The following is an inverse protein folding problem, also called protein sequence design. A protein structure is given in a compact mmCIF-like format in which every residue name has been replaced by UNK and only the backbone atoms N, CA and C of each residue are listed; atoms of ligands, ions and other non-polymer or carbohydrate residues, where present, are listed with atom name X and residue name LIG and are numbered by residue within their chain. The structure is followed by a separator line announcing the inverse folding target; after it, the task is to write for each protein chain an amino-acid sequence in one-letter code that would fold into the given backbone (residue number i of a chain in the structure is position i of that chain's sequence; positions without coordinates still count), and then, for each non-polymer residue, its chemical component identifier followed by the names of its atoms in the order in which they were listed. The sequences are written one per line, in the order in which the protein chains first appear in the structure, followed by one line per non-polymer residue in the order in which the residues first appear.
data_IF_593104080811
#
_entry.id   IF_593104080811
#
_cell.length_a   1.000
_cell.length_b   1.000
_cell.length_c   1.000
_cell.angle_alpha   90.00
_cell.angle_beta   90.00
_cell.angle_gamma   90.00
#
_symmetry.space_group_name_H-M   'P 1'
#
loop_
_entity.id
_entity.type
_entity.pdbx_description
1 polymer ?
#
# COMPACT_ATOMS: atom_id res chain seq x y z
N UNK A 1 45.11 -26.60 -14.38
CA UNK A 1 44.65 -25.25 -14.90
C UNK A 1 44.17 -25.89 -16.42
N UNK A 2 42.83 -25.33 -16.69
CA UNK A 2 41.95 -25.63 -18.27
C UNK A 2 41.69 -24.33 -18.61
N UNK A 3 42.26 -23.45 -19.56
CA UNK A 3 41.40 -22.28 -20.22
C UNK A 3 40.38 -22.73 -20.61
N UNK A 4 38.79 -22.01 -20.46
CA UNK A 4 37.58 -22.26 -21.11
C UNK A 4 36.70 -22.23 -20.42
N UNK A 5 36.60 -20.85 -20.61
CA UNK A 5 35.56 -19.69 -20.31
C UNK A 5 35.86 -18.47 -19.84
N UNK A 6 36.35 -17.86 -20.98
CA UNK A 6 35.65 -15.90 -20.95
C UNK A 6 34.47 -16.19 -21.38
N UNK A 7 33.57 -15.94 -20.73
CA UNK A 7 32.24 -15.59 -20.87
C UNK A 7 32.59 -14.32 -21.98
N UNK A 8 31.57 -15.00 -23.27
CA UNK A 8 31.03 -14.02 -24.59
C UNK A 8 30.59 -12.91 -23.46
N UNK A 9 31.80 -11.50 -24.01
CA UNK A 9 31.08 -10.67 -23.77
C UNK A 9 29.95 -10.43 -24.41
N UNK A 10 28.40 -9.78 -23.85
CA UNK A 10 27.52 -9.38 -24.50
C UNK A 10 27.13 -7.80 -24.55
N UNK A 11 27.16 -7.26 -25.81
CA UNK A 11 27.14 -6.04 -25.91
C UNK A 11 25.31 -5.61 -27.02
N UNK A 12 25.13 -4.27 -26.58
CA UNK A 12 23.80 -4.09 -26.97
C UNK A 12 23.79 -2.38 -27.54
N UNK A 13 22.75 -2.08 -28.73
CA UNK A 13 23.23 -0.72 -28.87
C UNK A 13 21.16 -0.67 -29.08
N UNK A 14 21.35 0.41 -28.03
CA UNK A 14 19.47 1.22 -28.07
C UNK A 14 19.43 2.34 -28.37
N UNK A 15 18.73 2.95 -29.31
CA UNK A 15 18.36 4.12 -30.01
C UNK A 15 20.25 4.30 -30.41
N UNK A 16 21.00 5.33 -30.16
CA UNK A 16 22.36 5.77 -30.38
C UNK A 16 23.18 5.75 -29.44
N UNK A 17 22.77 4.69 -28.31
CA UNK A 17 24.00 4.50 -27.35
C UNK A 17 23.80 3.15 -27.25
N UNK A 18 25.37 3.04 -26.75
CA UNK A 18 25.95 1.38 -26.52
C UNK A 18 25.59 1.33 -25.23
N UNK A 19 25.92 -0.28 -24.70
CA UNK A 19 25.68 -0.88 -23.66
C UNK A 19 26.12 -1.87 -23.32
N UNK A 20 27.36 -2.63 -22.47
CA UNK A 20 27.73 -3.40 -22.16
C UNK A 20 26.83 -4.35 -21.16
N UNK A 21 26.62 -5.29 -21.34
CA UNK A 21 25.40 -6.15 -19.88
C UNK A 21 27.27 -7.09 -19.26
N UNK A 22 26.75 -7.03 -17.89
CA UNK A 22 27.54 -7.38 -17.45
C UNK A 22 27.15 -7.66 -15.97
N UNK A 23 27.79 -8.84 -15.76
CA UNK A 23 27.72 -9.63 -14.60
C UNK A 23 28.34 -8.76 -13.33
N UNK A 24 27.57 -8.22 -12.22
CA UNK A 24 28.30 -7.34 -11.37
C UNK A 24 28.68 -8.44 -10.10
N UNK A 25 29.50 -8.93 -9.62
CA UNK A 25 29.49 -10.03 -8.47
C UNK A 25 29.09 -9.37 -7.38
N UNK A 26 27.72 -9.93 -6.06
CA UNK A 26 27.17 -9.53 -5.19
C UNK A 26 28.15 -10.13 -3.85
N UNK A 27 27.87 -9.42 -2.91
CA UNK A 27 28.75 -9.84 -1.57
C UNK A 27 28.53 -11.19 -1.31
N UNK A 28 27.10 -12.00 -0.97
CA UNK A 28 26.71 -13.21 -0.86
C UNK A 28 27.40 -14.22 -1.70
N UNK A 29 28.09 -14.22 -3.14
CA UNK A 29 27.93 -15.18 -4.13
C UNK A 29 26.65 -14.83 -5.00
N UNK A 30 27.21 -14.42 -6.65
CA UNK A 30 25.98 -14.40 -7.43
C UNK A 30 26.28 -13.00 -8.04
N UNK A 31 25.74 -13.14 -9.12
CA UNK A 31 26.20 -11.89 -10.19
C UNK A 31 24.32 -11.23 -10.24
N UNK A 32 24.51 -9.82 -10.26
CA UNK A 32 23.62 -8.89 -11.18
C UNK A 32 23.70 -8.32 -12.24
N UNK A 33 23.04 -9.16 -13.61
CA UNK A 33 23.14 -8.05 -14.70
C UNK A 33 22.59 -6.86 -14.50
N UNK A 34 23.91 -6.11 -14.69
CA UNK A 34 23.95 -4.43 -15.04
C UNK A 34 23.76 -3.93 -16.83
N UNK A 35 23.53 -3.03 -17.02
CA UNK A 35 24.16 -2.66 -18.03
C UNK A 35 24.70 -1.00 -17.90
N UNK A 36 25.92 -1.43 -19.07
CA UNK A 36 26.98 -0.04 -18.88
C UNK A 36 26.79 0.51 -19.80
N UNK A 37 26.56 1.96 -19.44
CA UNK A 37 26.88 2.74 -21.02
C UNK A 37 28.24 2.47 -21.59
N UNK A 38 28.55 2.11 -22.89
CA UNK A 38 30.05 2.17 -22.91
C UNK A 38 30.52 2.72 -24.63
N UNK A 39 31.84 3.10 -24.58
CA UNK A 39 31.71 3.83 -25.79
C UNK A 39 32.12 3.18 -26.90
N UNK A 40 31.91 3.29 -28.04
CA UNK A 40 31.60 3.04 -29.31
C UNK A 40 33.01 2.95 -30.28
N UNK A 41 33.94 4.30 -29.44
CA UNK A 41 35.46 3.86 -30.07
C UNK A 41 36.42 3.05 -28.83
N UNK A 42 36.18 3.05 -28.03
CA UNK A 42 37.01 1.78 -27.40
C UNK A 42 36.38 0.34 -27.40
N UNK A 43 34.96 -0.21 -27.80
CA UNK A 43 35.08 -1.27 -28.39
C UNK A 43 35.72 -1.41 -29.89
N UNK A 44 35.69 -0.46 -30.56
CA UNK A 44 36.22 -0.79 -32.14
C UNK A 44 37.81 -0.88 -31.72
N UNK A 45 38.21 -0.29 -30.45
CA UNK A 45 40.02 -0.62 -30.77
C UNK A 45 39.93 -1.74 -29.96
N UNK A 46 39.04 -2.33 -28.87
CA UNK A 46 39.29 -4.02 -28.62
C UNK A 46 38.85 -5.01 -28.75
N UNK A 47 37.59 -4.82 -30.12
CA UNK A 47 37.08 -5.93 -30.73
C UNK A 47 36.86 -5.93 -32.49
N UNK A 48 37.77 -4.68 -32.74
CA UNK A 48 37.87 -4.19 -33.96
C UNK A 48 36.88 -3.36 -34.80
N UNK A 49 36.67 -2.92 -36.08
CA UNK A 49 35.66 -2.37 -36.72
C UNK A 49 34.18 -2.76 -37.20
N UNK A 50 34.41 -4.23 -37.24
CA UNK A 50 33.46 -5.04 -37.80
C UNK A 50 32.90 -5.43 -36.90
N UNK A 51 33.03 -5.40 -35.61
CA UNK A 51 32.68 -6.32 -34.48
C UNK A 51 30.78 -5.30 -34.21
N UNK A 52 31.04 -3.64 -34.11
CA UNK A 52 29.69 -3.28 -34.45
C UNK A 52 28.85 -3.81 -35.21
N UNK A 53 28.90 -4.32 -36.32
CA UNK A 53 28.11 -4.74 -37.22
C UNK A 53 27.40 -6.19 -36.39
N UNK A 54 27.64 -6.83 -35.57
CA UNK A 54 27.24 -8.12 -35.13
C UNK A 54 26.53 -7.65 -33.43
N UNK A 55 26.48 -6.06 -33.49
CA UNK A 55 25.69 -5.90 -32.24
C UNK A 55 24.27 -5.76 -32.36
N UNK A 56 23.55 -6.47 -31.76
CA UNK A 56 21.61 -6.13 -31.84
C UNK A 56 21.47 -5.11 -31.41
N UNK A 57 20.68 -4.47 -32.09
CA UNK A 57 19.96 -3.12 -31.99
C UNK A 57 18.48 -2.81 -31.90
N UNK A 58 18.14 -2.09 -31.16
CA UNK A 58 16.61 -2.10 -30.17
C UNK A 58 16.66 -0.30 -30.77
N UNK A 59 15.54 -0.01 -31.13
CA UNK A 59 14.85 1.09 -31.18
C UNK A 59 14.96 1.91 -29.47
N UNK A 60 14.68 1.61 -28.63
CA UNK A 60 14.28 2.27 -27.75
C UNK A 60 13.96 1.03 -26.20
N UNK A 61 13.82 1.38 -25.16
CA UNK A 61 13.93 0.64 -23.95
C UNK A 61 11.90 0.77 -23.79
N UNK A 62 11.01 -0.69 -23.45
CA UNK A 62 10.31 -0.55 -23.10
C UNK A 62 9.14 -1.30 -21.62
N UNK A 63 8.34 -1.16 -20.89
CA UNK A 63 8.19 -1.89 -19.47
C UNK A 63 6.66 -2.72 -20.03
N UNK A 64 6.55 -4.19 -20.78
CA UNK A 64 5.42 -4.63 -20.91
C UNK A 64 5.83 -5.68 -19.84
N UNK A 65 4.80 -6.06 -18.43
CA UNK A 65 4.87 -6.71 -17.63
C UNK A 65 4.29 -8.18 -17.93
N UNK A 66 4.40 -9.46 -18.16
CA UNK A 66 4.15 -10.47 -18.21
C UNK A 66 5.27 -11.55 -17.67
N UNK A 67 5.01 -12.36 -16.55
CA UNK A 67 5.12 -13.17 -15.68
C UNK A 67 5.13 -14.73 -16.95
N UNK A 68 4.35 -15.03 -17.54
CA UNK A 68 4.05 -15.96 -18.37
C UNK A 68 4.55 -16.52 -19.46
N UNK A 69 3.75 -15.39 -20.22
CA UNK A 69 4.58 -15.28 -21.64
C UNK A 69 5.35 -13.84 -21.87
N UNK A 70 6.59 -14.14 -20.85
CA UNK A 70 7.33 -12.49 -20.76
C UNK A 70 8.43 -12.75 -22.20
N UNK A 71 8.30 -11.54 -22.68
CA UNK A 71 8.94 -11.38 -23.86
C UNK A 71 9.93 -10.18 -23.61
N UNK A 72 11.58 -10.95 -23.86
CA UNK A 72 12.87 -10.17 -23.99
C UNK A 72 12.54 -8.45 -24.38
N UNK A 73 12.27 -8.58 -25.74
CA UNK A 73 11.99 -8.17 -27.19
C UNK A 73 10.72 -7.49 -27.27
N UNK A 74 10.01 -6.53 -27.36
CA UNK A 74 8.83 -6.27 -27.87
C UNK A 74 9.47 -5.06 -28.85
N UNK A 75 8.66 -5.71 -30.25
CA UNK A 75 8.86 -5.67 -31.52
C UNK A 75 10.51 -4.85 -31.78
N UNK A 76 10.73 -3.76 -31.54
CA UNK A 76 12.44 -3.35 -31.31
C UNK A 76 12.40 -2.86 -30.47
N UNK A 77 11.96 -2.68 -29.30
CA UNK A 77 11.78 -2.42 -28.30
C UNK A 77 12.87 -3.27 -26.90
N UNK A 78 13.75 -3.28 -26.14
CA UNK A 78 14.43 -4.15 -24.95
C UNK A 78 13.01 -3.95 -23.99
N UNK A 79 12.44 -4.83 -23.57
CA UNK A 79 11.99 -4.72 -22.17
C UNK A 79 12.88 -4.80 -20.65
N UNK A 80 12.46 -3.57 -20.12
CA UNK A 80 13.09 -3.36 -18.27
C UNK A 80 12.26 -4.50 -17.65
N UNK A 81 11.08 -4.78 -18.12
CA UNK A 81 11.09 -5.96 -16.88
C UNK A 81 11.76 -6.98 -16.90
N UNK A 82 11.64 -7.71 -16.04
CA UNK A 82 12.62 -8.68 -16.13
C UNK A 82 12.08 -10.08 -15.81
N UNK A 83 12.38 -11.06 -16.35
CA UNK A 83 11.82 -12.70 -16.00
C UNK A 83 11.74 -13.04 -14.80
N UNK A 84 11.23 -13.88 -13.89
CA UNK A 84 11.54 -14.60 -13.17
C UNK A 84 11.90 -16.21 -13.49
N UNK A 85 13.08 -16.77 -12.91
CA UNK A 85 13.75 -17.55 -12.78
C UNK A 85 12.58 -19.11 -12.49
N UNK A 86 11.58 -18.66 -11.92
CA UNK A 86 11.01 -19.72 -11.42
C UNK A 86 9.98 -20.62 -12.83
N UNK A 87 10.53 -21.87 -12.56
CA UNK A 87 9.27 -22.91 -13.44
C UNK A 87 7.88 -23.26 -12.61
N UNK A 88 7.21 -23.23 -13.28
CA UNK A 88 5.99 -23.85 -12.27
C UNK A 88 5.83 -25.28 -12.37
N UNK A 89 6.18 -26.00 -11.52
CA UNK A 89 5.72 -27.35 -11.68
C UNK A 89 4.89 -27.83 -10.26
N UNK A 90 3.83 -28.96 -10.59
CA UNK A 90 3.46 -30.11 -9.19
C UNK A 90 3.94 -30.19 -8.01
N UNK A 91 3.67 -29.97 -7.08
CA UNK A 91 3.75 -30.21 -5.83
C UNK A 91 3.32 -30.06 -4.73
N UNK A 92 3.79 -29.47 -2.98
CA UNK A 92 3.10 -29.05 -2.24
C UNK A 92 3.95 -27.61 -2.16
N UNK A 93 2.98 -26.97 -1.20
CA UNK A 93 3.31 -25.44 -0.99
C UNK A 93 2.74 -25.42 0.30
N UNK A 94 2.89 -26.52 1.27
CA UNK A 94 2.37 -26.11 2.65
C UNK A 94 2.74 -25.01 3.53
N UNK A 95 4.13 -24.82 3.60
CA UNK A 95 4.92 -23.26 4.02
C UNK A 95 4.27 -22.54 3.95
N UNK A 96 4.34 -21.81 1.96
CA UNK A 96 3.69 -21.19 1.42
C UNK A 96 2.44 -20.65 1.96
N UNK A 97 1.30 -21.95 2.19
CA UNK A 97 0.07 -22.13 2.35
C UNK A 97 0.08 -21.36 3.94
N UNK A 98 0.87 -22.06 4.75
CA UNK A 98 0.73 -21.44 6.37
C UNK A 98 1.14 -19.76 6.53
N UNK A 99 1.66 -19.15 5.75
CA UNK A 99 2.36 -17.94 5.11
C UNK A 99 1.08 -17.09 5.13
N UNK A 100 0.70 -17.59 3.90
CA UNK A 100 -0.16 -16.54 3.57
C UNK A 100 -1.45 -16.71 4.32
N UNK A 101 -1.89 -17.98 4.97
CA UNK A 101 -2.89 -18.12 5.87
C UNK A 101 -2.30 -17.23 7.40
N UNK A 102 -1.61 -17.23 7.54
CA UNK A 102 -1.34 -16.14 8.78
C UNK A 102 -1.07 -15.02 8.14
N UNK A 103 -0.56 -14.58 7.64
CA UNK A 103 -0.55 -13.20 6.89
C UNK A 103 -1.90 -12.70 6.37
N UNK A 104 -2.87 -13.22 6.07
CA UNK A 104 -4.71 -13.10 5.47
C UNK A 104 -5.58 -13.65 6.18
N UNK A 105 -5.20 -14.85 6.92
CA UNK A 105 -6.37 -14.83 8.18
C UNK A 105 -7.51 -15.50 7.87
N UNK A 106 -9.08 -15.10 7.81
CA UNK A 106 -10.20 -15.64 7.80
C UNK A 106 -10.19 -14.58 6.14
N UNK A 107 -9.16 -14.32 5.74
CA UNK A 107 -9.45 -13.34 4.26
C UNK A 107 -8.20 -14.38 3.44
N UNK A 108 -8.59 -15.54 3.53
CA UNK A 108 -7.29 -16.46 3.29
C UNK A 108 -7.44 -16.41 1.17
N UNK A 109 -8.80 -16.62 1.07
CA UNK A 109 -9.01 -16.63 -0.39
C UNK A 109 -8.68 -15.28 -1.23
N UNK A 110 -9.00 -14.22 -0.76
CA UNK A 110 -8.78 -12.94 -0.93
C UNK A 110 -7.23 -12.91 -1.06
N UNK A 111 -6.39 -13.07 -0.21
CA UNK A 111 -5.05 -13.06 -0.08
C UNK A 111 -4.11 -14.02 -1.51
N UNK A 112 -5.26 -15.07 -1.73
CA UNK A 112 -4.85 -16.13 -2.85
C UNK A 112 -4.89 -15.53 -3.87
N UNK A 113 -6.01 -15.15 -4.22
CA UNK A 113 -6.49 -13.88 -5.49
C UNK A 113 -5.32 -12.64 -5.50
N UNK A 114 -4.71 -12.22 -4.68
CA UNK A 114 -3.75 -10.87 -4.56
C UNK A 114 -3.10 -11.27 -5.21
N UNK A 115 -2.31 -12.56 -4.57
CA UNK A 115 -0.86 -13.15 -5.42
C UNK A 115 -1.08 -13.57 -6.55
N UNK A 116 -2.09 -14.49 -6.93
CA UNK A 116 -2.79 -15.06 -7.81
C UNK A 116 -2.87 -13.70 -9.54
N UNK A 117 -3.31 -12.40 -9.50
CA UNK A 117 -3.40 -11.29 -10.05
C UNK A 117 -2.24 -10.34 -9.80
N UNK A 118 -1.31 -10.79 -9.23
CA UNK A 118 0.02 -9.99 -9.26
C UNK A 118 0.73 -11.21 -10.05
N UNK A 119 0.66 -12.39 -10.36
CA UNK A 119 1.49 -13.45 -11.00
C UNK A 119 0.76 -13.29 -12.55
N UNK A 120 -0.51 -13.16 -12.37
CA UNK A 120 -1.37 -13.79 -14.16
C UNK A 120 -1.88 -12.37 -15.04
N UNK A 121 -1.84 -11.35 -13.99
CA UNK A 121 -2.24 -10.20 -14.35
C UNK A 121 -1.77 -8.73 -13.73
N UNK A 122 -0.34 -8.74 -13.95
CA UNK A 122 0.62 -7.55 -13.39
C UNK A 122 0.42 -6.38 -13.93
N UNK A 123 -0.78 -6.13 -14.65
CA UNK A 123 -1.47 -4.50 -14.67
C UNK A 123 -2.28 -3.80 -14.02
N UNK A 124 -2.90 -5.40 -13.59
CA UNK A 124 -4.40 -5.24 -12.87
C UNK A 124 -4.14 -4.04 -11.62
N UNK A 125 -4.98 -3.27 -11.43
CA UNK A 125 -5.13 -2.38 -10.32
C UNK A 125 -5.22 -3.28 -8.71
N UNK A 126 -4.44 -3.32 -8.11
CA UNK A 126 -4.64 -3.99 -6.78
C UNK A 126 -4.72 -2.75 -5.65
N UNK A 127 -5.42 -2.81 -4.40
CA UNK A 127 -5.87 -2.16 -3.30
C UNK A 127 -3.67 -2.14 -2.55
N UNK A 128 -3.86 -1.15 -1.97
CA UNK A 128 -1.97 -1.05 -1.12
C UNK A 128 -2.59 -1.61 -0.15
N UNK A 129 -1.43 -2.64 -0.05
CA UNK A 129 -1.45 -3.88 1.02
C UNK A 129 -0.84 -3.24 2.40
N UNK A 130 -1.32 -2.65 3.11
CA UNK A 130 -0.67 -2.56 4.64
C UNK A 130 -1.01 -3.36 5.91
N UNK A 131 0.36 -3.84 6.08
CA UNK A 131 0.31 -4.98 7.63
C UNK A 131 0.80 -4.30 8.84
N UNK A 132 -0.18 -4.39 9.74
CA UNK A 132 0.06 -3.49 11.20
C UNK A 132 0.36 -4.57 12.08
N UNK A 133 1.29 -4.24 13.39
CA UNK A 133 1.37 -4.79 14.89
C UNK A 133 2.70 -4.26 15.25
N UNK A 134 2.08 -3.82 16.73
CA UNK A 134 2.37 -3.93 17.66
C UNK A 134 3.60 -4.44 17.88
N UNK A 135 3.37 -5.57 17.76
CA UNK A 135 4.53 -6.83 18.47
C UNK A 135 5.43 -7.13 17.36
N UNK A 136 6.84 -7.46 17.56
CA UNK A 136 7.52 -7.58 16.79
C UNK A 136 7.88 -9.54 16.77
N UNK A 137 8.38 -9.78 15.34
CA UNK A 137 8.20 -11.12 15.49
C UNK A 137 7.18 -12.16 14.88
N UNK A 138 5.99 -10.79 13.72
CA UNK A 138 4.68 -11.37 13.24
C UNK A 138 4.86 -11.98 12.21
N UNK A 139 6.21 -12.16 11.45
CA UNK A 139 6.37 -12.50 10.19
C UNK A 139 6.25 -11.95 8.84
N UNK A 140 6.13 -10.12 9.06
CA UNK A 140 6.24 -9.31 8.15
C UNK A 140 7.26 -9.21 7.38
N UNK A 141 8.22 -8.93 7.69
CA UNK A 141 9.52 -8.80 6.94
C UNK A 141 9.55 -10.08 6.27
N UNK A 142 9.14 -11.12 6.87
CA UNK A 142 9.76 -12.68 5.75
C UNK A 142 8.69 -12.78 4.97
N UNK A 143 7.59 -11.99 4.94
CA UNK A 143 6.03 -11.93 3.82
C UNK A 143 6.58 -10.80 2.91
N UNK A 144 7.21 -10.03 3.07
CA UNK A 144 8.04 -9.43 1.94
C UNK A 144 8.65 -9.73 1.29
N UNK A 145 10.05 -10.50 2.04
CA UNK A 145 10.93 -11.13 1.66
C UNK A 145 10.33 -12.44 0.45
N UNK A 146 9.69 -12.90 1.19
CA UNK A 146 8.99 -13.76 0.04
C UNK A 146 8.44 -13.50 -1.17
N UNK A 147 7.67 -12.00 -0.97
CA UNK A 147 7.48 -11.71 -2.27
C UNK A 147 8.62 -11.06 -2.96
N UNK A 148 9.43 -10.55 -2.13
CA UNK A 148 10.96 -10.42 -2.72
C UNK A 148 11.77 -11.64 -3.80
N UNK A 149 11.55 -13.10 -3.29
CA UNK A 149 12.08 -14.31 -3.50
C UNK A 149 11.35 -14.86 -4.85
N UNK A 150 9.97 -14.50 -4.18
CA UNK A 150 8.80 -14.88 -5.76
C UNK A 150 8.56 -14.28 -7.03
N UNK A 151 8.92 -12.64 -7.15
CA UNK A 151 9.07 -11.99 -8.45
C UNK A 151 10.20 -11.64 -8.94
N UNK A 152 11.13 -11.47 -7.26
CA UNK A 152 12.93 -11.37 -7.87
C UNK A 152 13.02 -9.96 -8.54
N UNK A 153 13.73 -9.80 -9.16
CA UNK A 153 14.00 -8.27 -9.73
C UNK A 153 12.92 -7.20 -10.17
N UNK A 154 11.42 -7.73 -10.22
CA UNK A 154 10.11 -6.61 -10.48
C UNK A 154 9.88 -6.34 -8.86
N UNK A 155 10.51 -6.95 -8.08
CA UNK A 155 10.35 -6.19 -6.28
C UNK A 155 11.05 -5.29 -6.03
N UNK A 156 10.91 -3.86 -5.44
CA UNK A 156 11.83 -2.74 -5.13
C UNK A 156 11.58 -2.93 -3.23
N UNK A 157 12.75 -2.56 -2.73
CA UNK A 157 12.51 -2.25 -1.65
C UNK A 157 12.75 -0.79 -1.06
N UNK A 158 11.59 0.19 -0.68
CA UNK A 158 11.83 1.55 -0.58
C UNK A 158 11.90 1.91 0.76
N UNK A 159 12.37 3.32 1.40
CA UNK A 159 12.70 3.65 2.15
C UNK A 159 11.27 5.09 2.42
N UNK A 160 10.88 5.76 3.81
CA UNK A 160 10.38 6.67 3.45
C UNK A 160 10.58 7.64 2.59
N UNK A 161 11.97 8.32 2.32
CA UNK A 161 12.54 9.45 1.59
C UNK A 161 12.16 8.71 0.40
N UNK A 162 12.70 7.38 -0.02
CA UNK A 162 12.56 7.14 -1.89
C UNK A 162 11.13 7.91 -2.54
N UNK A 163 10.06 7.98 -1.19
CA UNK A 163 8.82 7.89 -1.61
C UNK A 163 8.85 9.50 -1.55
N UNK A 164 9.58 10.06 -1.23
CA UNK A 164 9.65 11.88 -0.93
C UNK A 164 10.28 12.38 -1.91
N UNK A 165 11.48 11.66 -2.52
CA UNK A 165 12.28 12.00 -4.14
C UNK A 165 11.57 12.16 -4.86
N UNK A 166 12.09 13.23 -5.36
CA UNK A 166 11.13 13.56 -7.24
C UNK A 166 11.90 12.26 -7.92
N UNK A 167 13.52 11.71 -7.89
CA UNK A 167 14.46 10.64 -8.39
C UNK A 167 13.66 9.29 -8.46
N UNK A 168 12.86 9.01 -9.23
CA UNK A 168 11.90 7.87 -9.06
C UNK A 168 12.26 6.65 -9.97
N UNK A 169 13.40 6.81 -10.74
CA UNK A 169 13.73 5.92 -12.29
C UNK A 169 14.06 4.56 -11.61
N UNK A 170 14.13 3.90 -9.78
CA UNK A 170 14.58 2.86 -9.80
C UNK A 170 13.46 2.06 -9.28
N UNK A 171 12.23 2.36 -8.85
CA UNK A 171 10.98 1.71 -8.83
C UNK A 171 10.05 2.25 -9.68
N UNK A 172 9.95 3.28 -10.50
CA UNK A 172 8.96 3.52 -11.39
C UNK A 172 8.18 2.22 -12.53
N UNK A 173 9.19 1.39 -12.65
CA UNK A 173 9.03 0.04 -13.78
C UNK A 173 8.89 -0.97 -12.75
N UNK A 174 8.74 -1.03 -11.50
CA UNK A 174 8.70 -2.54 -10.87
C UNK A 174 7.22 -2.75 -10.56
N UNK A 175 7.08 -4.07 -10.51
CA UNK A 175 5.93 -4.66 -9.54
C UNK A 175 5.13 -4.34 -8.91
N UNK A 176 6.16 -4.46 -7.79
CA UNK A 176 5.79 -4.35 -6.44
C UNK A 176 6.90 -3.21 -5.90
N UNK A 177 6.40 -2.32 -5.19
CA UNK A 177 7.36 -1.28 -4.74
C UNK A 177 7.42 -1.85 -2.97
N UNK A 178 7.68 -2.53 -1.90
CA UNK A 178 7.44 -2.65 -0.53
C UNK A 178 8.39 -1.85 0.56
N UNK A 179 7.71 -1.17 1.33
CA UNK A 179 8.06 -0.76 2.51
C UNK A 179 8.07 -1.47 4.00
N UNK A 180 9.46 -2.07 4.43
CA UNK A 180 9.06 -2.78 5.88
C UNK A 180 8.58 -1.85 7.24
N UNK A 181 9.28 -0.66 7.37
CA UNK A 181 8.77 0.60 7.76
C UNK A 181 8.27 1.67 7.58
N UNK A 182 6.52 1.65 7.37
CA UNK A 182 6.00 3.07 6.81
C UNK A 182 5.76 3.85 7.91
N UNK A 183 5.69 5.27 7.92
CA UNK A 183 5.34 6.30 8.73
C UNK A 183 5.28 7.40 7.79
N UNK A 184 3.77 7.53 7.05
CA UNK A 184 3.71 8.30 6.50
C UNK A 184 2.67 9.50 6.95
N UNK A 185 2.87 10.46 7.98
CA UNK A 185 2.15 11.44 8.67
C UNK A 185 1.87 12.27 8.48
N UNK A 186 2.79 12.77 6.99
CA UNK A 186 2.06 14.12 6.18
C UNK A 186 0.92 13.06 4.97
N UNK A 187 -0.28 14.61 4.86
CA UNK A 187 -1.34 14.36 4.22
C UNK A 187 -0.88 14.08 2.97
N UNK A 188 0.55 14.82 2.34
CA UNK A 188 0.74 14.98 0.86
C UNK A 188 1.22 13.63 0.83
N UNK A 189 2.31 12.94 1.50
CA UNK A 189 2.65 11.37 1.23
C UNK A 189 1.28 10.22 0.87
N UNK A 190 0.65 10.68 1.78
CA UNK A 190 -0.95 9.54 2.03
C UNK A 190 -1.64 10.36 0.27
N UNK A 191 -1.67 11.29 -0.16
CA UNK A 191 -2.27 11.53 -1.39
C UNK A 191 -1.52 11.47 -2.88
N UNK A 192 0.02 11.28 -2.56
CA UNK A 192 0.99 10.88 -3.48
C UNK A 192 0.53 8.88 -3.39
N UNK A 193 0.63 8.36 -2.49
CA UNK A 193 0.59 7.31 -2.50
C UNK A 193 -1.07 6.54 -3.08
N UNK A 194 -2.01 7.68 -2.71
CA UNK A 194 -3.54 7.45 -3.49
C UNK A 194 -3.34 7.83 -5.33
N UNK A 195 -2.52 8.64 -5.45
CA UNK A 195 -2.43 9.21 -6.72
C UNK A 195 -1.68 8.00 -7.79
N UNK A 196 -0.71 7.50 -7.04
CA UNK A 196 0.36 6.48 -7.63
C UNK A 196 -0.29 5.04 -7.55
N UNK A 197 -1.06 4.65 -6.86
CA UNK A 197 -2.30 3.76 -6.66
C UNK A 197 -3.10 2.79 -8.03
N UNK A 198 -3.56 4.38 -8.69
CA UNK A 198 -4.52 4.56 -8.84
C UNK A 198 -3.90 5.01 -10.59
N UNK A 199 -3.32 5.79 -10.81
CA UNK A 199 -2.32 6.19 -12.04
C UNK A 199 -1.93 5.44 -13.19
N UNK A 200 -2.18 5.84 -14.85
CA UNK A 200 -1.97 5.11 -15.72
C UNK A 200 -0.21 4.94 -16.35
N UNK A 201 0.10 6.34 -16.02
CA UNK A 201 1.55 7.15 -16.90
C UNK A 201 1.97 7.65 -15.52
N UNK A 202 3.02 7.33 -15.49
CA UNK A 202 3.79 8.16 -14.58
C UNK A 202 5.33 8.70 -14.89
N UNK A 203 5.69 10.11 -14.48
CA UNK A 203 6.71 10.65 -15.18
C UNK A 203 7.96 9.86 -14.33
N UNK A 204 8.84 9.82 -14.99
CA UNK A 204 10.13 9.62 -14.39
C UNK A 204 11.21 9.87 -14.80
N UNK A 205 11.70 10.33 -13.32
CA UNK A 205 12.79 11.27 -12.91
C UNK A 205 14.02 10.89 -12.35
N UNK A 206 15.32 10.62 -13.49
CA UNK A 206 16.44 10.68 -13.21
C UNK A 206 17.49 11.42 -13.25
N UNK A 207 18.51 11.43 -12.15
CA UNK A 207 19.45 12.55 -11.97
C UNK A 207 20.00 12.77 -13.00
N UNK A 208 20.02 14.13 -13.91
CA UNK A 208 20.46 14.58 -15.32
C UNK A 208 20.42 13.61 -16.14
N UNK A 209 18.94 13.57 -16.30
CA UNK A 209 17.90 12.93 -17.34
C UNK A 209 17.01 13.54 -17.89
N UNK A 210 16.66 13.24 -19.13
CA UNK A 210 15.30 14.14 -19.30
C UNK A 210 14.53 13.26 -18.84
N UNK A 211 13.23 14.03 -18.56
CA UNK A 211 11.68 13.08 -18.15
C UNK A 211 11.17 12.23 -19.19
N UNK A 212 11.25 11.17 -19.00
CA UNK A 212 9.98 10.14 -19.81
C UNK A 212 8.95 9.66 -19.04
N UNK A 213 7.36 9.85 -19.69
CA UNK A 213 6.54 9.32 -19.75
C UNK A 213 6.23 7.77 -19.59
N UNK A 214 6.06 6.85 -18.40
CA UNK A 214 5.84 5.65 -18.49
C UNK A 214 4.58 5.04 -18.38
N UNK A 215 3.83 3.80 -18.59
CA UNK A 215 2.73 2.95 -17.90
C UNK A 215 3.01 2.96 -16.61
N UNK A 216 2.51 3.06 -15.36
CA UNK A 216 2.67 3.08 -14.11
C UNK A 216 1.27 1.72 -14.10
N UNK A 217 1.94 0.58 -12.91
CA UNK A 217 1.44 -0.46 -12.64
C UNK A 217 2.06 -0.82 -11.28
N UNK A 218 2.89 -0.79 -10.64
CA UNK A 218 3.37 -0.62 -9.10
C UNK A 218 2.31 -1.16 -8.70
N UNK A 219 2.12 -1.82 -7.34
CA UNK A 219 1.26 -1.91 -6.33
C UNK A 219 2.31 -1.61 -4.77
N UNK A 220 1.61 -1.48 -3.80
CA UNK A 220 2.22 -1.15 -2.64
C UNK A 220 2.08 -2.24 -1.70
N UNK A 221 3.41 -2.77 -1.01
CA UNK A 221 3.08 -3.61 0.50
C UNK A 221 3.56 -2.88 1.37
N UNK A 222 2.71 -2.37 2.34
CA UNK A 222 3.47 -1.59 3.13
C UNK A 222 3.58 -2.19 4.49
N UNK A 223 4.81 -2.00 5.27
CA UNK A 223 4.49 -2.74 6.37
C UNK A 223 4.95 -1.69 8.04
N UNK A 224 4.09 -1.78 8.71
CA UNK A 224 4.45 -0.88 10.27
C UNK A 224 4.30 -1.05 11.65
N UNK A 225 4.59 -1.06 12.43
CA UNK A 225 4.66 -1.13 13.91
C UNK A 225 3.52 -0.65 14.64
N UNK A 226 3.57 0.41 13.91
CA UNK A 226 2.39 1.46 14.23
C UNK A 226 1.15 1.20 13.91
N UNK A 227 -0.38 0.37 14.55
CA UNK A 227 -1.38 0.37 14.59
C UNK A 227 -2.54 1.36 14.26
N UNK A 228 -2.17 2.29 14.63
CA UNK A 228 -3.22 3.54 15.21
C UNK A 228 -2.94 4.58 13.77
N UNK A 229 -1.49 5.11 13.49
CA UNK A 229 -0.68 6.07 13.07
C UNK A 229 0.05 6.21 12.09
N UNK A 230 0.11 4.73 10.97
CA UNK A 230 1.30 4.16 10.19
C UNK A 230 0.90 5.31 8.76
N UNK A 231 0.18 5.51 8.46
CA UNK A 231 -0.40 6.69 7.11
C UNK A 231 -1.66 7.07 7.76
N UNK A 232 -2.17 8.29 6.76
CA UNK A 232 -3.35 8.97 7.14
C UNK A 232 -4.35 8.78 5.76
N UNK A 233 -5.03 7.89 6.76
CA UNK A 233 -6.21 7.43 5.58
C UNK A 233 -7.52 7.90 5.94
N UNK A 234 -8.48 8.28 5.11
CA UNK A 234 -9.60 8.87 5.59
C UNK A 234 -10.72 7.99 5.09
N UNK A 235 -11.79 8.49 5.94
CA UNK A 235 -13.02 7.48 6.14
C UNK A 235 -13.72 7.03 4.65
N UNK A 236 -13.49 7.99 3.39
CA UNK A 236 -13.86 7.55 2.16
C UNK A 236 -13.17 7.42 1.24
N UNK A 237 -11.58 6.47 1.85
CA UNK A 237 -10.63 6.03 1.10
C UNK A 237 -10.82 4.23 0.95
N UNK A 238 -10.72 3.74 0.07
CA UNK A 238 -11.31 2.84 -1.05
C UNK A 238 -10.10 1.88 -1.37
N UNK A 239 -9.33 2.53 -0.90
CA UNK A 239 -7.67 1.94 -2.00
C UNK A 239 -6.95 0.97 -0.94
N UNK A 240 -7.09 0.79 0.70
CA UNK A 240 -5.94 0.62 1.46
C UNK A 240 -7.01 -1.18 1.79
N UNK A 241 -6.30 -2.06 1.76
CA UNK A 241 -6.32 -2.96 2.74
C UNK A 241 -5.14 -3.82 3.86
N UNK A 242 -5.89 -3.55 5.47
CA UNK A 242 -5.11 -3.25 6.42
C UNK A 242 -5.85 -4.72 7.08
N UNK A 243 -4.43 -5.13 7.26
CA UNK A 243 -4.43 -6.67 8.09
C UNK A 243 -3.70 -6.23 9.30
N UNK A 244 -4.16 -6.44 10.40
CA UNK A 244 -3.49 -7.04 11.73
C UNK A 244 -2.98 -8.52 11.94
N UNK A 245 -1.57 -7.87 12.10
CA UNK A 245 -0.88 -9.40 11.95
C UNK A 245 -0.59 -9.81 13.10
N UNK A 246 -1.06 -11.06 13.63
CA UNK A 246 -0.22 -11.52 15.22
C UNK A 246 1.14 -11.85 15.40
N UNK A 247 1.67 -11.98 16.93
CA UNK A 247 2.65 -12.77 16.65
C UNK A 247 2.75 -14.36 16.38
N UNK A 248 3.93 -14.79 15.92
CA UNK A 248 4.30 -16.46 15.41
C UNK A 248 4.70 -16.95 16.77
N UNK A 249 4.47 -18.01 16.85
CA UNK A 249 4.41 -18.68 17.64
C UNK A 249 5.34 -19.78 17.75
N UNK A 250 6.31 -20.11 17.02
CA UNK A 250 7.59 -20.57 16.87
C UNK A 250 8.50 -19.88 15.79
N UNK A 251 9.63 -19.72 15.77
CA UNK A 251 10.40 -18.90 15.21
C UNK A 251 11.30 -20.20 14.31
N UNK A 252 11.83 -20.40 12.99
CA UNK A 252 11.97 -21.05 12.11
C UNK A 252 12.85 -20.35 11.09
N UNK A 253 14.28 -20.36 11.62
CA UNK A 253 15.37 -19.95 10.74
C UNK A 253 15.36 -20.24 9.30
N UNK A 254 14.99 -21.31 9.05
CA UNK A 254 15.43 -21.99 7.22
C UNK A 254 14.14 -21.47 6.81
N UNK A 255 13.17 -20.89 7.18
CA UNK A 255 11.78 -20.75 6.72
C UNK A 255 11.21 -20.43 5.66
N UNK A 256 12.48 -18.98 5.30
CA UNK A 256 12.47 -18.45 4.00
C UNK A 256 13.16 -19.56 2.74
N UNK A 257 14.29 -20.53 3.13
CA UNK A 257 14.57 -21.44 2.14
C UNK A 257 13.55 -22.39 1.65
N UNK A 258 13.13 -22.89 2.90
CA UNK A 258 11.56 -23.68 2.44
C UNK A 258 10.31 -23.02 1.44
N UNK A 259 10.52 -22.10 1.91
CA UNK A 259 9.20 -21.02 0.75
C UNK A 259 9.92 -20.89 -0.66
N UNK A 260 10.78 -20.83 -0.36
CA UNK A 260 11.75 -20.38 -2.29
C UNK A 260 11.81 -21.85 -2.74
N UNK A 261 12.07 -23.26 -1.97
CA UNK A 261 11.86 -24.53 -2.64
C UNK A 261 10.21 -24.99 -3.22
N UNK A 262 9.12 -23.86 -2.50
CA UNK A 262 8.19 -23.87 -2.77
C UNK A 262 7.18 -23.40 -3.75
N UNK A 263 7.84 -22.38 -4.48
CA UNK A 263 7.54 -21.49 -5.18
C UNK A 263 7.07 -22.22 -6.90
N UNK A 264 8.07 -22.97 -6.99
CA UNK A 264 7.34 -23.67 -8.37
C UNK A 264 6.09 -24.56 -8.39
N UNK A 265 5.33 -24.98 -6.89
CA UNK A 265 4.09 -25.83 -6.99
C UNK A 265 3.08 -24.58 -6.61
N UNK A 266 3.78 -23.60 -6.12
CA UNK A 266 2.99 -22.59 -5.87
C UNK A 266 2.39 -21.78 -6.85
N UNK A 267 3.60 -21.47 -8.05
CA UNK A 267 2.92 -20.83 -9.14
C UNK A 267 2.26 -21.38 -9.94
N UNK A 268 2.32 -23.08 -10.26
CA UNK A 268 1.52 -24.09 -10.49
C UNK A 268 0.39 -24.11 -10.32
N UNK A 269 0.21 -23.98 -8.78
CA UNK A 269 -1.19 -23.94 -8.37
C UNK A 269 -1.66 -22.78 -8.22
N UNK A 270 -0.99 -21.38 -8.71
CA UNK A 270 -2.18 -19.98 -9.17
C UNK A 270 -2.08 -20.05 -10.47
N UNK A 271 -1.82 -20.83 -11.53
CA UNK A 271 -2.66 -21.21 -12.82
C UNK A 271 -3.48 -21.93 -12.98
N UNK A 272 -3.38 -22.50 -12.13
CA UNK A 272 -4.92 -23.29 -12.36
C UNK A 272 -6.18 -23.23 -11.25
N UNK A 273 -5.72 -22.49 -10.54
CA UNK A 273 -6.79 -22.22 -9.13
C UNK A 273 -7.53 -20.90 -10.22
N UNK A 274 -9.18 -21.00 -9.91
CA UNK A 274 -10.09 -20.19 -10.03
C UNK A 274 -10.47 -18.88 -8.93
N UNK A 275 -10.03 -17.99 -9.48
CA UNK A 275 -10.17 -16.85 -8.31
C UNK A 275 -11.72 -17.11 -7.71
N UNK A 276 -11.76 -16.64 -6.25
CA UNK A 276 -12.76 -16.00 -5.72
C UNK A 276 -13.57 -14.73 -5.84
N UNK A 277 -12.35 -13.97 -6.90
CA UNK A 277 -13.56 -12.59 -6.55
C UNK A 277 -13.87 -12.67 -8.10
N UNK A 278 -14.29 -11.05 -8.12
CA UNK A 278 -14.65 -10.97 -9.63
C UNK A 278 -14.57 -8.89 -9.64
N UNK A 279 -13.86 -8.91 -10.71
CA UNK A 279 -13.45 -7.31 -10.97
C UNK A 279 -14.79 -6.91 -11.25
N UNK A 280 -15.13 -5.67 -10.38
CA UNK A 280 -16.31 -5.37 -10.61
C UNK A 280 -16.01 -3.55 -10.58
N UNK A 281 -15.17 -3.34 -10.41
CA UNK A 281 -14.84 -1.98 -10.36
C UNK A 281 -12.66 -1.79 -11.36
N UNK A 282 -12.51 -0.29 -11.22
CA UNK A 282 -11.13 -0.50 -11.88
C UNK A 282 -10.12 -0.92 -11.33
N UNK A 283 -10.11 -1.09 -9.46
CA UNK A 283 -9.74 -1.94 -8.47
C UNK A 283 -10.40 -3.50 -8.34
N UNK A 284 -9.53 -4.40 -8.52
CA UNK A 284 -10.04 -5.78 -8.06
C UNK A 284 -10.51 -5.97 -7.31
N UNK A 285 -10.36 -5.48 -6.19
CA UNK A 285 -11.25 -6.13 -5.08
C UNK A 285 -12.47 -4.74 -5.21
N UNK A 286 -13.82 -5.03 -4.25
CA UNK A 286 -14.96 -4.17 -3.88
C UNK A 286 -14.18 -3.72 -2.41
N UNK A 287 -14.72 -2.02 -2.16
CA UNK A 287 -14.24 -1.74 -0.73
C UNK A 287 -14.63 -2.55 0.36
N UNK A 288 -16.28 -3.13 0.10
CA UNK A 288 -16.34 -3.96 1.07
C UNK A 288 -15.90 -5.28 1.59
N UNK A 289 -14.93 -5.99 0.61
CA UNK A 289 -13.90 -6.57 0.83
C UNK A 289 -12.66 -6.61 1.57
N UNK A 290 -12.19 -5.28 1.54
CA UNK A 290 -11.30 -4.81 2.41
C UNK A 290 -11.95 -4.05 3.85
N UNK A 291 -12.78 -3.93 3.99
CA UNK A 291 -12.95 -3.46 5.04
C UNK A 291 -12.53 -4.60 6.53
N UNK A 292 -11.91 -4.13 7.33
CA UNK A 292 -11.55 -4.63 8.63
C UNK A 292 -11.33 -4.30 9.89
N UNK A 293 -11.49 -4.55 10.75
CA UNK A 293 -10.98 -3.43 12.53
C UNK A 293 -9.98 -2.57 12.42
N UNK A 294 -8.73 -3.11 11.61
CA UNK A 294 -7.77 -2.96 11.47
C UNK A 294 -7.73 -1.07 10.52
N UNK A 295 -8.31 -1.04 9.55
CA UNK A 295 -8.42 -0.26 8.72
C UNK A 295 -9.33 1.16 9.47
N UNK A 296 -10.58 0.77 10.14
CA UNK A 296 -11.49 1.15 11.07
C UNK A 296 -10.44 1.94 11.95
N UNK A 297 -9.88 1.40 12.57
CA UNK A 297 -8.95 1.82 13.94
C UNK A 297 -8.26 2.76 12.96
N UNK A 298 -7.33 2.68 12.15
CA UNK A 298 -6.27 3.68 11.21
C UNK A 298 -7.60 4.85 11.09
N UNK A 299 -8.71 4.92 10.05
CA UNK A 299 -9.37 5.86 9.95
C UNK A 299 -9.80 6.64 11.03
N UNK A 300 -10.48 6.10 12.26
CA UNK A 300 -10.87 6.74 13.11
C UNK A 300 -9.53 7.80 14.09
N UNK A 301 -8.33 6.53 14.12
CA UNK A 301 -7.17 7.48 14.52
C UNK A 301 -6.99 8.63 13.65
N UNK A 302 -7.18 8.61 12.35
CA UNK A 302 -6.45 9.97 12.01
C UNK A 302 -7.22 10.91 11.80
N UNK A 303 -8.54 11.18 12.72
CA UNK A 303 -9.48 12.37 12.84
C UNK A 303 -8.98 13.30 13.84
N UNK A 304 -9.78 14.55 13.34
CA UNK A 304 -9.12 15.63 13.89
C UNK A 304 -9.40 15.35 15.79
N UNK A 305 -8.39 16.05 16.84
CA UNK A 305 -8.71 15.60 17.98
C UNK A 305 -10.06 15.93 18.87
N UNK A 306 -10.33 17.34 18.27
CA UNK A 306 -11.62 18.20 18.38
C UNK A 306 -12.90 17.40 17.67
N UNK A 307 -12.55 16.26 17.50
CA UNK A 307 -13.57 15.63 16.89
C UNK A 307 -14.05 14.51 17.53
N UNK A 308 -12.58 13.72 17.88
CA UNK A 308 -12.76 12.83 18.81
C UNK A 308 -12.94 13.22 20.30
N UNK A 309 -12.93 14.56 20.79
CA UNK A 309 -13.94 14.66 21.66
C UNK A 309 -15.27 15.09 21.96
N UNK A 310 -15.68 15.90 20.84
CA UNK A 310 -17.15 15.86 20.72
C UNK A 310 -17.68 14.50 20.89
N UNK A 311 -16.97 13.51 20.19
CA UNK A 311 -17.97 12.47 19.96
C UNK A 311 -17.59 11.39 21.19
N UNK A 312 -16.81 11.29 21.99
CA UNK A 312 -16.50 10.91 23.05
C UNK A 312 -17.66 11.15 24.25
N UNK A 313 -17.78 12.94 24.36
CA UNK A 313 -18.55 13.94 25.28
C UNK A 313 -20.03 13.29 24.92
N UNK A 314 -20.37 13.54 23.47
CA UNK A 314 -21.87 12.63 23.15
C UNK A 314 -22.64 11.01 23.64
N UNK A 315 -21.07 10.27 23.44
CA UNK A 315 -21.12 8.93 23.56
C UNK A 315 -21.42 9.05 25.72
N UNK A 316 -20.73 9.29 26.31
CA UNK A 316 -20.97 9.45 27.94
C UNK A 316 -22.18 10.36 28.30
N UNK A 317 -22.59 11.16 27.80
CA UNK A 317 -23.99 11.76 27.93
C UNK A 317 -24.97 10.91 27.69
N UNK A 318 -25.38 9.86 26.69
CA UNK A 318 -25.84 8.92 25.80
C UNK A 318 -25.79 8.20 27.05
N UNK A 319 -25.25 7.32 27.25
CA UNK A 319 -24.90 6.78 28.33
C UNK A 319 -25.31 6.49 29.67
N UNK A 320 -24.77 7.70 29.95
CA UNK A 320 -25.19 8.33 31.57
C UNK A 320 -26.79 8.81 31.72
N UNK A 321 -27.00 9.17 30.86
CA UNK A 321 -29.08 9.49 30.70
C UNK A 321 -29.38 8.68 30.71
N UNK A 322 -29.15 7.72 29.51
CA UNK A 322 -30.14 6.20 28.96
C UNK A 322 -30.83 6.82 27.65
N UNK A 323 -29.71 7.91 26.85
CA UNK A 323 -30.92 7.96 25.56
C UNK A 323 -30.02 7.32 24.33
N UNK A 324 -30.39 7.14 23.55
CA UNK A 324 -29.83 7.04 21.99
C UNK A 324 -30.33 7.87 20.95
N UNK A 325 -30.26 8.94 21.48
CA UNK A 325 -30.69 10.17 20.52
C UNK A 325 -30.12 11.50 21.70
N UNK A 326 -29.61 12.68 20.81
CA UNK A 326 -28.79 13.81 22.09
C UNK A 326 -29.17 14.90 20.16
N UNK A 327 -29.64 15.85 21.13
CA UNK A 327 -29.75 17.12 20.24
C UNK A 327 -28.93 18.26 20.96
N UNK A 328 -28.35 19.06 20.28
CA UNK A 328 -27.49 19.97 21.02
C UNK A 328 -27.41 21.41 19.60
N UNK A 329 -26.87 22.41 19.70
CA UNK A 329 -26.32 23.68 19.13
C UNK A 329 -24.86 23.42 19.12
N UNK A 330 -23.86 24.02 18.53
CA UNK A 330 -23.14 24.80 19.12
C UNK A 330 -21.96 25.24 20.09
N UNK A 331 -23.46 25.99 20.99
CA UNK A 331 -23.07 26.66 22.03
C UNK A 331 -23.16 25.82 23.42
N UNK A 332 -23.82 24.91 23.10
CA UNK A 332 -23.89 23.91 24.03
C UNK A 332 -22.66 22.87 24.40
N UNK A 333 -22.77 22.56 23.29
CA UNK A 333 -21.39 21.71 22.94
C UNK A 333 -20.17 21.94 23.95
N UNK A 334 -19.89 23.92 22.97
CA UNK A 334 -18.96 24.34 23.92
C UNK A 334 -18.61 24.57 25.17
N UNK A 335 -20.38 24.38 25.72
CA UNK A 335 -20.39 24.96 27.75
C UNK A 335 -19.67 23.48 27.82
N UNK A 336 -20.38 21.90 27.46
CA UNK A 336 -19.78 21.15 27.67
C UNK A 336 -18.71 20.71 27.64
N UNK A 337 -18.11 20.97 26.78
CA UNK A 337 -16.03 20.70 26.53
C UNK A 337 -15.56 21.74 27.15
N UNK A 338 -15.80 22.49 27.47
CA UNK A 338 -15.34 23.73 28.45
C UNK A 338 -15.61 22.75 30.39
N UNK A 339 -16.66 21.94 30.59
CA UNK A 339 -15.79 21.49 31.81
C UNK A 339 -15.21 20.32 31.45
N UNK A 340 -14.85 20.04 30.73
CA UNK A 340 -13.98 18.42 30.20
C UNK A 340 -12.34 19.30 30.45
N UNK A 341 -12.29 20.67 30.05
CA UNK A 341 -11.47 21.43 29.92
C UNK A 341 -10.40 21.46 28.31
N UNK A 342 -11.46 21.08 27.92
CA UNK A 342 -11.38 20.95 26.21
C UNK A 342 -11.66 22.39 25.90
N UNK A 343 -10.56 23.46 25.42
CA UNK A 343 -10.90 24.32 24.81
C UNK A 343 -11.20 24.54 23.31
N UNK A 344 -12.05 24.61 22.65
CA UNK A 344 -12.65 24.89 21.46
C UNK A 344 -13.25 25.68 21.37
N UNK A 345 -13.37 26.82 19.97
CA UNK A 345 -14.19 27.74 19.36
C UNK A 345 -15.29 27.25 18.23
N UNK A 346 -16.53 28.02 18.52
CA UNK A 346 -17.79 27.56 18.01
C UNK A 346 -17.32 27.85 16.08
N UNK A 347 -16.18 28.04 15.75
CA UNK A 347 -16.25 28.12 14.49
C UNK A 347 -15.62 26.63 14.09
N UNK A 348 -14.69 26.19 15.48
CA UNK A 348 -14.32 24.65 15.25
C UNK A 348 -15.05 23.44 15.20
N UNK A 349 -16.07 23.91 16.56
CA UNK A 349 -17.25 22.91 16.28
C UNK A 349 -18.07 22.69 15.32
N UNK A 350 -18.65 23.99 14.71
CA UNK A 350 -19.73 23.77 13.82
C UNK A 350 -18.83 23.62 12.51
N UNK A 351 -17.53 23.30 11.95
CA UNK A 351 -16.73 22.82 10.82
C UNK A 351 -16.63 21.06 11.13
N UNK A 352 -16.24 20.53 12.67
CA UNK A 352 -16.63 19.40 12.69
C UNK A 352 -18.35 18.88 12.48
N UNK A 353 -18.99 19.28 13.10
CA UNK A 353 -20.70 18.91 12.33
C UNK A 353 -20.78 19.35 11.21
N UNK A 354 -20.39 20.43 10.70
CA UNK A 354 -21.38 20.40 8.92
C UNK A 354 -19.98 19.89 8.14
N UNK A 355 -18.58 19.94 8.05
CA UNK A 355 -17.97 19.77 7.19
C UNK A 355 -17.62 17.87 7.38
N UNK A 356 -17.38 17.62 8.71
CA UNK A 356 -17.04 16.24 9.05
C UNK A 356 -18.41 15.12 8.86
N UNK A 357 -19.10 15.69 9.71
CA UNK A 357 -19.81 14.94 10.34
C UNK A 357 -21.36 14.88 9.27
N UNK A 358 -21.28 15.74 8.29
CA UNK A 358 -22.45 16.38 7.52
C UNK A 358 -23.58 16.39 8.16
N UNK A 359 -23.66 16.77 8.86
CA UNK A 359 -25.19 16.91 9.64
C UNK A 359 -25.66 18.80 9.18
N UNK A 360 -27.14 17.99 9.09
CA UNK A 360 -28.26 19.27 9.20
C UNK A 360 -28.66 19.84 9.82
N UNK A 361 -28.44 20.99 10.33
CA UNK A 361 -29.40 21.47 11.46
C UNK A 361 -30.63 21.58 11.41
N UNK A 362 -31.63 21.79 12.25
CA UNK A 362 -32.89 22.06 12.26
C UNK A 362 -33.69 23.30 11.16
N UNK A 363 -34.39 23.32 10.36
CA UNK A 363 -34.53 24.02 9.35
C UNK A 363 -34.94 25.50 9.57
N UNK A 364 -35.68 25.05 10.89
CA UNK A 364 -36.11 26.78 12.01
C UNK A 364 -35.72 26.55 13.27
N UNK A 365 -35.86 27.64 13.90
CA UNK A 365 -35.66 28.00 15.47
C UNK A 365 -37.13 26.89 16.16
N UNK A 366 -36.55 25.54 16.88
CA UNK A 366 -37.34 24.95 17.42
C UNK A 366 -36.97 24.95 18.96
N UNK A 367 -37.89 24.48 19.22
CA UNK A 367 -37.58 23.89 21.01
C UNK A 367 -37.37 22.77 21.25
N UNK A 368 -35.84 22.33 21.85
CA UNK A 368 -34.87 21.23 22.33
C UNK A 368 -34.77 20.50 23.39
N UNK A 369 -34.33 19.66 23.75
CA UNK A 369 -33.73 19.34 24.90
C UNK A 369 -32.59 18.56 24.61
N UNK A 370 -31.65 19.00 25.64
CA UNK A 370 -30.16 19.46 25.83
C UNK A 370 -29.85 18.89 26.89
N UNK A 371 -28.32 18.60 27.33
CA UNK A 371 -27.96 18.32 28.60
C UNK A 371 -26.91 19.42 28.56
N UNK A 372 -26.83 19.92 30.23
CA UNK A 372 -26.17 20.56 31.06
C UNK A 372 -25.23 19.71 32.18
N UNK A 373 -23.84 20.00 32.90
CA UNK A 373 -23.44 19.22 33.59
C UNK A 373 -23.99 20.04 35.13
N UNK A 374 -24.57 19.11 35.93
CA UNK A 374 -24.91 18.81 37.06
C UNK A 374 -24.31 17.96 37.92
N UNK A 375 -23.01 18.60 39.24
CA UNK A 375 -22.58 17.68 40.16
C UNK A 375 -23.29 17.08 41.08
N UNK A 376 -24.56 17.64 41.20
CA UNK A 376 -25.35 17.01 42.08
C UNK A 376 -26.22 16.03 42.00
N UNK A 377 -26.30 15.49 40.55
CA UNK A 377 -27.11 14.47 40.27
C UNK A 377 -25.74 13.07 39.72
N UNK A 378 -26.48 11.48 40.41
CA UNK A 378 -25.52 10.70 40.08
C UNK A 378 -25.05 10.98 38.14
N UNK A 379 -25.73 10.84 37.42
CA UNK A 379 -25.52 10.93 36.03
C UNK A 379 -25.17 12.01 35.65
N UNK A 380 -24.36 13.11 36.53
CA UNK A 380 -23.62 14.71 36.31
C UNK A 380 -24.10 15.23 35.13
N UNK A 381 -25.38 15.20 34.63
CA UNK A 381 -26.53 15.69 33.74
C UNK A 381 -27.62 16.02 33.84
N UNK A 382 -28.01 17.29 33.82
CA UNK A 382 -29.25 17.46 33.51
C UNK A 382 -29.90 17.87 32.45
N UNK A 383 -31.21 17.76 32.30
CA UNK A 383 -31.99 17.91 31.17
C UNK A 383 -32.04 19.76 31.21
N UNK A 384 -31.90 19.83 30.04
CA UNK A 384 -32.18 21.45 29.81
C UNK A 384 -33.11 22.12 28.68
N UNK A 385 -34.24 22.81 28.44
CA UNK A 385 -34.97 22.87 27.43
C UNK A 385 -34.27 24.45 26.77
N UNK A 386 -33.99 24.44 25.19
CA UNK A 386 -33.78 25.78 25.43
C UNK A 386 -34.46 25.64 23.65
N UNK A 387 -34.06 26.91 22.93
CA UNK A 387 -35.03 27.26 21.59
C UNK A 387 -33.69 27.42 20.59
N UNK A 388 -33.52 27.02 19.31
CA UNK A 388 -32.57 27.23 18.29
C UNK A 388 -32.43 26.29 17.24
N UNK A 389 -31.81 26.71 16.25
CA UNK A 389 -31.43 25.76 14.86
C UNK A 389 -30.00 24.48 15.37
N UNK A 390 -30.87 23.25 16.07
CA UNK A 390 -30.34 22.39 17.16
C UNK A 390 -29.81 21.45 15.88
N UNK A 391 -28.75 20.53 15.77
CA UNK A 391 -28.23 18.90 15.27
C UNK A 391 -28.69 17.90 16.45
N UNK A 392 -29.50 17.19 15.60
CA UNK A 392 -29.20 15.48 16.24
C UNK A 392 -28.54 14.63 15.72
N UNK A 393 -28.34 13.92 16.41
CA UNK A 393 -27.53 12.50 16.22
C UNK A 393 -27.23 11.63 17.28
N UNK A 394 -27.67 10.21 16.75
CA UNK A 394 -28.38 8.65 16.96
C UNK A 394 -27.33 8.33 17.20
N UNK A 395 -27.09 7.22 17.98
CA UNK A 395 -25.93 6.37 18.75
C UNK A 395 -25.95 5.73 17.75
N UNK A 396 -26.63 4.97 16.85
CA UNK A 396 -25.88 4.19 15.44
C UNK A 396 -25.43 5.11 14.42
N UNK A 397 -25.49 6.83 14.68
CA UNK A 397 -24.74 7.13 13.58
C UNK A 397 -23.68 7.34 14.32
N UNK A 398 -23.06 7.59 15.50
CA UNK A 398 -21.95 7.79 15.92
C UNK A 398 -20.95 6.32 16.01
N UNK A 399 -22.08 5.22 15.87
CA UNK A 399 -20.87 4.36 15.73
C UNK A 399 -20.50 3.49 14.44
N UNK A 400 -21.09 4.61 13.21
CA UNK A 400 -20.97 4.37 11.70
C UNK A 400 -19.03 5.50 11.91
N UNK A 401 -19.50 6.97 12.19
CA UNK A 401 -18.25 6.56 13.39
C UNK A 401 -17.05 6.11 13.36
#
# INVERSE_FOLDING_TARGET
MKQGNISKEEFIRVGTTLYKLVNQPRLNGGYVKKRIVWNNETLRQDYGKHFLATVPKYDGFCTVPDHVNYRPIVDKFLNLYEPIDHKPMEGDFSHIQSLVRHIFGEQYELGMDYLQLLYLQPIQKLPILLLVSEERNTGKSTFLNFLKVLFQNNVTFNTNEDFRSQFNSDWAGKLLIVVDEVLLSRREDSERLKNLSTTLSYKVEAKGKDRDEIAFFAKFVLCSNNEYLPVIIDAGETRYWVRKIERLQSDDTDFLQKLKAEIPAFLYHLQHRRLSTEKKSRMWFTPSLLHTEALQRIIRSNRNRLEIEIHELILDIMDRVGSDTFSFCPDDILILLGNSHVKAERHQVRRVLQECWKLKPAHNTLTYTTYQVDYTRECRYAPKRTTGRFYTVTREFLETL
#
